data_IF_886533252251
#
_entry.id   IF_886533252251
#
_cell.length_a   1.000
_cell.length_b   1.000
_cell.length_c   1.000
_cell.angle_alpha   90.00
_cell.angle_beta   90.00
_cell.angle_gamma   90.00
#
_symmetry.space_group_name_H-M   'P 1'
#
loop_
_entity.id
_entity.type
_entity.pdbx_description
1 polymer ?
#
# COMPACT_ATOMS: atom_id res chain seq x y z
N UNK A 1 25.69 8.54 -4.41
CA UNK A 1 24.45 9.41 -4.68
C UNK A 1 24.61 10.40 -5.94
N UNK A 2 24.88 9.90 -7.23
CA UNK A 2 24.98 11.08 -8.70
C UNK A 2 23.88 12.01 -8.86
N UNK A 3 22.57 12.35 -7.93
CA UNK A 3 21.74 12.86 -8.46
C UNK A 3 21.36 14.20 -7.58
N UNK A 4 22.28 14.93 -6.55
CA UNK A 4 22.01 15.17 -5.59
C UNK A 4 20.47 15.39 -4.57
N UNK A 5 20.28 14.67 -4.70
CA UNK A 5 18.73 14.50 -4.24
C UNK A 5 19.01 14.46 -2.49
N UNK A 6 18.71 15.04 -1.79
CA UNK A 6 18.02 14.82 -0.54
C UNK A 6 17.11 13.99 -0.03
N UNK A 7 17.84 12.83 0.62
CA UNK A 7 16.43 11.85 1.29
C UNK A 7 16.83 11.96 2.94
N UNK A 8 14.94 12.09 3.20
CA UNK A 8 15.02 12.34 4.60
C UNK A 8 14.47 10.46 5.08
N UNK A 9 15.78 10.12 6.27
CA UNK A 9 15.38 9.00 6.94
C UNK A 9 14.96 9.15 8.13
N UNK A 10 13.56 8.51 8.90
CA UNK A 10 12.73 8.72 9.82
C UNK A 10 13.46 7.82 10.54
N UNK A 11 13.48 7.28 11.87
CA UNK A 11 13.71 6.43 12.74
C UNK A 11 13.35 6.56 13.80
N UNK A 12 12.40 5.03 14.17
CA UNK A 12 11.81 5.48 15.64
C UNK A 12 12.55 4.96 16.85
N UNK A 13 13.02 6.04 17.46
CA UNK A 13 14.27 5.54 18.20
C UNK A 13 15.32 5.92 18.00
N UNK A 14 16.81 5.50 18.66
CA UNK A 14 18.23 5.51 18.05
C UNK A 14 18.76 4.54 17.64
N UNK A 15 18.72 4.49 15.87
CA UNK A 15 18.78 3.69 15.67
C UNK A 15 20.62 2.57 15.19
N UNK A 16 21.16 3.91 15.89
CA UNK A 16 22.97 2.98 15.57
C UNK A 16 23.78 3.15 14.82
N UNK A 17 24.10 2.99 14.16
CA UNK A 17 24.79 3.05 12.75
C UNK A 17 24.04 2.26 11.68
N UNK A 18 23.50 3.18 10.96
CA UNK A 18 22.85 3.14 9.56
C UNK A 18 23.63 3.47 8.56
N UNK A 19 24.46 2.12 7.87
CA UNK A 19 24.51 2.45 5.99
C UNK A 19 23.35 2.99 4.94
N UNK A 20 23.47 3.97 4.21
CA UNK A 20 22.91 4.91 4.05
C UNK A 20 22.43 4.17 2.30
N UNK A 21 23.84 3.93 2.15
CA UNK A 21 24.17 2.75 0.49
C UNK A 21 24.47 1.59 0.92
N UNK A 22 23.48 0.53 1.28
CA UNK A 22 23.94 -0.96 1.41
C UNK A 22 24.47 -1.58 -0.20
N UNK A 23 25.09 -2.55 -0.10
CA UNK A 23 25.52 -3.30 -1.07
C UNK A 23 24.08 -3.99 -1.35
N UNK A 24 24.25 -4.25 -2.92
CA UNK A 24 22.80 -4.73 -3.24
C UNK A 24 22.21 -6.36 -2.42
N UNK A 25 23.64 -7.11 -2.37
CA UNK A 25 23.34 -8.22 -1.04
C UNK A 25 22.87 -7.96 0.42
N UNK A 26 23.22 -7.01 0.94
CA UNK A 26 23.26 -6.76 2.55
C UNK A 26 21.44 -6.17 1.91
N UNK A 27 21.06 -5.31 1.25
CA UNK A 27 19.70 -4.54 0.94
C UNK A 27 18.69 -6.28 0.88
N UNK A 28 19.33 -7.03 -0.15
CA UNK A 28 18.44 -8.52 -0.59
C UNK A 28 18.24 -9.15 0.97
N UNK A 29 19.70 -9.68 1.97
CA UNK A 29 19.42 -10.46 3.11
C UNK A 29 17.88 -9.45 4.07
N UNK A 30 18.75 -8.21 4.44
CA UNK A 30 18.23 -7.76 5.11
C UNK A 30 16.17 -7.99 4.62
N UNK A 31 15.85 -7.51 3.73
CA UNK A 31 14.62 -7.62 2.98
C UNK A 31 14.07 -9.07 2.98
N UNK A 32 14.86 -9.89 2.77
CA UNK A 32 14.82 -11.51 2.92
C UNK A 32 14.09 -11.24 4.70
N UNK A 33 14.95 -11.11 5.54
CA UNK A 33 14.30 -11.48 6.80
C UNK A 33 13.18 -10.02 7.07
N UNK A 34 13.10 -9.35 6.69
CA UNK A 34 11.52 -8.43 6.98
C UNK A 34 10.23 -8.82 6.27
N UNK A 35 10.61 -9.93 5.27
CA UNK A 35 9.91 -10.46 4.18
C UNK A 35 9.25 -11.71 5.09
N UNK A 36 10.20 -12.44 5.97
CA UNK A 36 9.98 -13.37 6.96
C UNK A 36 9.14 -13.05 7.98
N UNK A 37 9.52 -11.92 8.63
CA UNK A 37 9.25 -11.35 9.82
C UNK A 37 7.40 -10.59 9.77
N UNK A 38 7.70 -10.29 8.28
CA UNK A 38 5.78 -10.11 8.11
C UNK A 38 5.00 -10.88 7.72
N UNK A 39 5.38 -11.93 7.41
CA UNK A 39 4.94 -13.47 7.54
C UNK A 39 4.16 -13.70 8.78
N UNK A 40 5.18 -13.82 9.83
CA UNK A 40 5.57 -14.79 10.86
C UNK A 40 4.58 -13.51 12.24
N UNK A 41 4.78 -12.05 11.63
CA UNK A 41 3.91 -11.22 12.31
C UNK A 41 2.38 -10.97 11.66
N UNK A 42 2.17 -11.38 10.54
CA UNK A 42 0.78 -10.91 10.13
C UNK A 42 -0.16 -12.08 10.55
N UNK A 43 -0.81 -12.25 11.51
CA UNK A 43 -1.91 -13.40 12.05
C UNK A 43 -2.84 -13.88 10.86
N UNK A 44 -3.33 -12.96 9.93
CA UNK A 44 -4.19 -12.51 9.06
C UNK A 44 -3.18 -13.69 7.56
N UNK A 45 -1.98 -13.39 7.76
CA UNK A 45 -1.40 -14.66 6.73
C UNK A 45 -0.85 -15.94 7.00
N UNK A 46 -1.01 -16.38 8.66
CA UNK A 46 -0.71 -17.70 9.06
C UNK A 46 -2.07 -18.14 9.26
N UNK A 47 -3.22 -17.40 9.38
CA UNK A 47 -4.79 -18.40 9.24
C UNK A 47 -4.95 -18.52 8.42
N UNK A 48 -4.42 -17.40 7.17
CA UNK A 48 -4.94 -17.71 5.56
C UNK A 48 -4.38 -19.05 5.15
N UNK A 49 -3.00 -19.06 5.46
CA UNK A 49 -2.22 -20.14 5.01
C UNK A 49 -2.74 -21.81 5.38
N UNK A 50 -2.93 -21.46 7.01
CA UNK A 50 -3.60 -22.61 7.87
C UNK A 50 -4.86 -23.19 6.69
N UNK A 51 -5.75 -22.50 6.94
CA UNK A 51 -6.66 -22.56 5.91
C UNK A 51 -6.57 -23.73 4.67
N UNK A 52 -5.39 -22.44 3.64
CA UNK A 52 -5.15 -23.92 2.64
C UNK A 52 -4.17 -25.25 2.72
N UNK A 53 -3.96 -25.47 4.42
CA UNK A 53 -3.05 -26.65 4.71
C UNK A 53 -4.43 -27.47 5.27
N UNK A 54 -5.38 -26.68 5.75
CA UNK A 54 -6.04 -28.12 6.58
C UNK A 54 -7.12 -28.83 5.73
N UNK A 55 -7.48 -28.91 4.19
CA UNK A 55 -8.20 -29.95 3.70
C UNK A 55 -7.34 -30.47 2.90
N UNK A 56 -5.62 -29.78 2.30
CA UNK A 56 -4.93 -30.56 1.59
C UNK A 56 -3.87 -30.84 2.38
N UNK A 57 -3.32 -32.43 2.30
CA UNK A 57 -2.54 -33.52 2.68
C UNK A 57 -0.83 -33.49 2.12
N UNK A 58 -1.22 -32.83 0.74
CA UNK A 58 -0.05 -32.96 -0.23
C UNK A 58 0.65 -32.07 -0.45
N UNK A 59 2.32 -32.13 0.18
CA UNK A 59 2.72 -30.92 0.00
C UNK A 59 3.06 -30.31 -1.84
N UNK A 60 3.57 -31.39 -2.33
CA UNK A 60 3.23 -31.20 -4.16
C UNK A 60 1.88 -29.92 -4.09
N UNK A 61 0.64 -30.32 -4.70
CA UNK A 61 0.12 -29.06 -4.01
C UNK A 61 0.02 -27.68 -3.66
N UNK A 62 -0.10 -28.02 -2.68
CA UNK A 62 0.03 -27.04 -1.75
C UNK A 62 1.68 -26.01 -1.81
N UNK A 63 2.66 -26.23 -2.37
CA UNK A 63 3.71 -25.68 -2.55
C UNK A 63 3.05 -24.31 -4.25
N UNK A 64 2.19 -25.32 -4.75
CA UNK A 64 1.83 -24.71 -5.93
C UNK A 64 0.29 -23.52 -5.34
N UNK A 65 0.03 -24.19 -4.68
CA UNK A 65 -0.87 -23.05 -4.37
C UNK A 65 -0.59 -21.78 -3.68
N UNK A 66 0.37 -21.88 -2.71
CA UNK A 66 0.97 -20.95 -2.27
C UNK A 66 2.11 -20.24 -2.73
N UNK A 67 2.79 -20.69 -3.56
CA UNK A 67 3.59 -19.68 -4.71
C UNK A 67 2.66 -19.20 -5.54
N UNK A 68 1.57 -19.67 -6.44
CA UNK A 68 0.61 -18.89 -6.50
C UNK A 68 0.04 -17.96 -5.67
N UNK A 69 -0.08 -17.74 -5.00
CA UNK A 69 -0.55 -15.97 -3.91
C UNK A 69 0.62 -15.56 -3.69
N UNK A 70 2.09 -15.84 -3.67
CA UNK A 70 3.27 -15.11 -3.85
C UNK A 70 3.17 -14.22 -4.60
N UNK A 71 3.01 -14.94 -5.73
CA UNK A 71 3.72 -14.65 -7.05
C UNK A 71 2.22 -13.12 -7.36
N UNK A 72 0.88 -13.32 -6.53
CA UNK A 72 0.22 -12.55 -7.36
C UNK A 72 0.69 -11.20 -5.82
N UNK A 73 0.76 -11.65 -4.61
CA UNK A 73 0.95 -10.97 -3.88
C UNK A 73 2.43 -9.46 -3.89
N UNK A 74 3.52 -10.52 -5.34
CA UNK A 74 4.18 -9.57 -5.41
C UNK A 74 3.90 -8.48 -6.64
N UNK A 75 3.07 -8.84 -7.56
CA UNK A 75 2.49 -8.16 -8.20
C UNK A 75 1.77 -6.87 -7.57
N UNK A 76 1.26 -6.47 -6.82
CA UNK A 76 0.70 -5.57 -6.15
C UNK A 76 1.63 -5.32 -5.41
N UNK A 77 2.01 -5.58 -5.16
CA UNK A 77 3.16 -5.12 -4.36
C UNK A 77 4.26 -4.26 -4.62
N UNK A 78 4.44 -4.67 -6.14
CA UNK A 78 5.62 -3.82 -6.72
C UNK A 78 4.97 -3.15 -7.57
N UNK A 79 3.19 -2.99 -7.96
CA UNK A 79 2.14 -2.19 -8.61
C UNK A 79 2.01 -1.10 -7.59
N UNK A 80 2.20 -1.43 -6.09
CA UNK A 80 1.82 -0.86 -4.90
C UNK A 80 3.63 0.53 -5.03
N UNK A 81 4.42 -0.01 -4.61
CA UNK A 81 5.87 0.85 -4.66
C UNK A 81 5.88 1.56 -6.09
N UNK A 82 5.84 1.26 -6.70
CA UNK A 82 5.56 1.82 -8.47
C UNK A 82 4.40 2.69 -8.38
N UNK A 83 3.72 3.33 -7.53
CA UNK A 83 2.78 4.15 -7.12
C UNK A 83 1.42 3.67 -8.17
N UNK A 84 0.88 2.60 -8.59
CA UNK A 84 -0.14 1.88 -9.10
C UNK A 84 -1.26 2.18 -8.30
N UNK A 85 -1.07 1.47 -6.89
CA UNK A 85 -2.21 1.75 -5.58
C UNK A 85 -3.10 2.81 -5.93
N UNK A 86 -4.35 2.80 -5.70
CA UNK A 86 -5.35 3.63 -5.35
C UNK A 86 -5.05 4.40 -3.91
N UNK A 87 -4.61 5.85 -3.95
CA UNK A 87 -4.34 6.81 -3.13
C UNK A 87 -5.38 7.08 -2.11
N UNK A 88 -6.60 6.70 -2.37
CA UNK A 88 -7.88 7.07 -1.77
C UNK A 88 -7.95 6.49 -0.06
N UNK A 89 -8.76 7.91 0.58
CA UNK A 89 -8.01 7.21 1.84
C UNK A 89 -9.01 5.76 3.03
N UNK A 90 -10.11 5.36 1.38
CA UNK A 90 -11.13 4.08 1.74
C UNK A 90 -10.23 3.10 1.50
N UNK A 91 -9.02 2.97 0.72
CA UNK A 91 -8.75 1.78 -0.05
C UNK A 91 -8.30 0.95 0.69
N UNK A 92 -7.17 1.35 1.57
CA UNK A 92 -6.55 0.73 2.68
C UNK A 92 -6.97 -0.08 3.65
N UNK A 93 -8.34 0.55 4.04
CA UNK A 93 -9.40 -0.15 4.69
C UNK A 93 -10.16 -1.19 4.50
N UNK A 94 -10.50 -1.07 2.66
CA UNK A 94 -10.99 -2.06 1.98
C UNK A 94 -10.36 -2.93 1.89
N UNK A 95 -9.08 -2.86 1.61
CA UNK A 95 -7.75 -4.26 1.52
C UNK A 95 -8.11 -4.83 2.86
N UNK A 96 -8.08 -4.49 3.65
CA UNK A 96 -8.02 -5.06 4.92
C UNK A 96 -9.57 -6.05 5.13
N UNK A 97 -10.66 -5.11 4.75
CA UNK A 97 -12.11 -6.17 4.70
C UNK A 97 -11.74 -6.99 3.90
N UNK A 98 -10.82 -6.83 2.76
CA UNK A 98 -11.13 -8.00 1.60
C UNK A 98 -9.89 -9.27 1.90
N UNK A 99 -9.35 -8.61 3.20
CA UNK A 99 -8.31 -9.91 3.54
C UNK A 99 -8.70 -10.55 4.40
N UNK A 100 -9.72 -9.97 5.54
CA UNK A 100 -10.23 -10.94 6.52
C UNK A 100 -11.27 -11.22 6.10
N UNK A 101 -11.71 -10.81 5.24
CA UNK A 101 -12.81 -11.71 4.27
C UNK A 101 -12.54 -13.15 3.37
N UNK A 102 -11.17 -13.15 3.01
CA UNK A 102 -10.72 -14.19 2.64
C UNK A 102 -10.58 -15.32 3.13
N UNK A 103 -10.18 -14.83 4.56
CA UNK A 103 -10.15 -15.76 5.57
C UNK A 103 -11.32 -16.81 5.86
N UNK A 104 -12.38 -15.87 6.04
CA UNK A 104 -13.78 -15.98 6.46
C UNK A 104 -14.09 -17.23 5.51
N UNK A 105 -13.98 -16.81 3.93
CA UNK A 105 -14.02 -17.22 2.95
C UNK A 105 -13.65 -18.88 2.89
N UNK A 106 -12.37 -18.53 3.20
CA UNK A 106 -11.76 -20.06 3.22
C UNK A 106 -11.77 -20.95 4.19
N UNK A 107 -12.22 -20.80 5.13
CA UNK A 107 -12.57 -21.33 6.58
C UNK A 107 -13.77 -22.14 6.28
N UNK A 108 -14.74 -21.22 5.98
CA UNK A 108 -16.48 -21.93 5.84
C UNK A 108 -15.98 -22.61 4.67
N UNK A 109 -15.31 -22.66 3.43
CA UNK A 109 -15.32 -23.52 2.43
C UNK A 109 -14.92 -25.04 2.88
N UNK A 110 -13.84 -24.80 3.61
CA UNK A 110 -13.06 -25.78 4.09
C UNK A 110 -14.44 -26.56 5.23
N UNK A 111 -15.34 -25.77 5.98
CA UNK A 111 -16.61 -26.35 6.78
C UNK A 111 -17.28 -26.87 5.74
N UNK A 112 -17.92 -26.38 4.99
CA UNK A 112 -18.67 -26.90 3.87
C UNK A 112 -18.34 -28.63 3.34
N UNK A 113 -16.99 -28.10 3.19
CA UNK A 113 -16.08 -29.36 1.98
C UNK A 113 -16.13 -29.11 0.57
N UNK A 114 -16.40 -28.36 0.04
CA UNK A 114 -16.35 -28.04 -0.91
C UNK A 114 -15.12 -28.46 -1.82
N UNK A 115 -14.99 -29.48 -2.84
CA UNK A 115 -13.96 -29.57 -3.77
C UNK A 115 -14.09 -28.54 -5.04
N UNK A 116 -13.33 -27.21 -4.54
CA UNK A 116 -13.01 -26.27 -5.79
C UNK A 116 -12.11 -26.42 -6.42
N UNK A 117 -12.27 -26.71 -8.12
CA UNK A 117 -11.23 -26.91 -8.62
C UNK A 117 -10.44 -25.84 -8.74
N UNK A 118 -9.05 -26.30 -8.90
CA UNK A 118 -8.70 -24.78 -9.29
C UNK A 118 -7.85 -23.85 -8.03
N UNK A 119 -8.01 -24.04 -6.95
CA UNK A 119 -7.77 -23.79 -5.43
C UNK A 119 -6.17 -22.85 -5.91
N UNK A 120 -5.45 -23.14 -7.15
CA UNK A 120 -4.50 -22.13 -7.13
C UNK A 120 -4.84 -20.65 -7.56
N UNK A 121 -6.10 -20.46 -8.46
CA UNK A 121 -6.64 -19.15 -9.04
C UNK A 121 -7.33 -18.84 -7.77
N UNK A 122 -7.91 -19.59 -7.19
CA UNK A 122 -8.59 -18.43 -5.18
C UNK A 122 -7.39 -17.80 -4.67
N UNK A 123 -6.39 -18.89 -4.52
CA UNK A 123 -4.92 -18.15 -3.61
C UNK A 123 -4.38 -17.15 -4.67
N UNK A 124 -4.06 -17.04 -5.76
CA UNK A 124 -3.48 -16.12 -6.58
C UNK A 124 -4.50 -14.50 -6.51
N UNK A 125 -6.12 -14.90 -6.61
CA UNK A 125 -6.97 -13.97 -6.38
C UNK A 125 -7.20 -13.29 -5.09
N UNK A 126 -6.83 -14.35 -4.12
CA UNK A 126 -6.87 -12.96 -2.80
C UNK A 126 -5.38 -12.67 -2.21
N UNK A 127 -4.40 -13.52 -3.17
CA UNK A 127 -2.61 -12.85 -3.42
C UNK A 127 -2.61 -11.21 -4.05
N UNK A 128 -3.54 -11.12 -4.93
CA UNK A 128 -3.89 -9.55 -5.32
C UNK A 128 -4.12 -8.68 -4.23
N UNK A 129 -5.18 -9.22 -3.61
CA UNK A 129 -5.72 -8.50 -2.62
C UNK A 129 -4.64 -7.92 -1.33
N UNK A 130 -3.91 -9.33 -0.91
CA UNK A 130 -3.30 -9.35 0.29
C UNK A 130 -1.93 -8.04 0.09
N UNK A 131 -1.61 -8.36 -1.28
CA UNK A 131 -0.63 -7.35 -1.80
C UNK A 131 -0.29 -6.24 -1.87
N UNK A 132 -1.62 -5.27 -1.63
CA UNK A 132 -2.45 -4.16 -1.37
C UNK A 132 -2.38 -3.66 -0.03
N UNK A 133 -2.13 -4.99 0.67
CA UNK A 133 -2.41 -4.40 2.35
C UNK A 133 -1.16 -3.62 3.16
N UNK A 134 -0.28 -4.50 2.63
CA UNK A 134 1.53 -4.05 3.04
C UNK A 134 1.82 -3.00 2.33
N UNK A 135 1.28 -2.13 1.23
CA UNK A 135 1.78 -1.17 0.78
C UNK A 135 2.53 0.06 1.58
N UNK A 136 1.41 0.45 2.46
CA UNK A 136 1.70 1.59 3.21
C UNK A 136 3.00 1.41 4.36
N UNK A 137 3.20 0.22 5.30
CA UNK A 137 3.94 -0.40 5.96
C UNK A 137 5.54 -0.63 5.25
N UNK A 138 5.61 -1.01 3.85
CA UNK A 138 6.86 -0.89 2.97
C UNK A 138 7.09 0.29 2.58
N UNK A 139 6.32 1.23 2.11
CA UNK A 139 7.18 2.56 2.04
C UNK A 139 8.01 3.03 3.16
N UNK A 140 7.84 2.79 4.16
CA UNK A 140 8.67 3.33 5.61
C UNK A 140 9.69 1.74 5.00
N UNK A 141 9.87 1.06 5.31
CA UNK A 141 11.07 -0.12 5.17
C UNK A 141 11.64 0.43 3.40
N UNK A 142 11.07 0.40 2.47
CA UNK A 142 11.57 1.09 1.43
C UNK A 142 13.03 1.96 1.43
N UNK A 143 12.64 3.19 2.52
CA UNK A 143 13.23 3.91 2.71
C UNK A 143 14.81 3.51 2.78
N UNK A 144 15.06 2.30 3.21
CA UNK A 144 16.25 1.38 3.42
C UNK A 144 16.71 0.59 2.24
N UNK A 145 16.08 0.76 1.75
CA UNK A 145 16.36 -0.52 -0.13
C UNK A 145 17.23 0.57 -0.82
N UNK A 146 17.89 1.48 -0.54
CA UNK A 146 18.65 2.67 -1.37
C UNK A 146 18.26 2.65 -2.83
N UNK A 147 19.43 2.48 -3.88
CA UNK A 147 19.38 2.32 -5.25
C UNK A 147 18.26 1.19 -5.64
N UNK A 148 18.36 -0.15 -4.86
CA UNK A 148 18.67 -1.44 -4.71
C UNK A 148 16.83 -1.86 -4.85
N UNK A 149 16.19 -0.87 -5.02
CA UNK A 149 14.33 -0.93 -5.08
C UNK A 149 14.00 -2.44 -5.53
N UNK A 150 13.65 -2.81 -6.94
CA UNK A 150 13.58 -4.02 -7.43
C UNK A 150 14.27 -5.48 -6.71
N UNK A 151 15.40 -5.25 -6.33
CA UNK A 151 16.29 -6.16 -5.36
C UNK A 151 15.66 -6.30 -4.25
N UNK A 152 15.16 -5.56 -3.31
CA UNK A 152 14.30 -5.78 -2.30
C UNK A 152 13.27 -6.00 -1.91
N UNK A 153 12.38 -5.67 -3.07
CA UNK A 153 11.17 -5.95 -3.65
C UNK A 153 10.98 -7.67 -3.62
N UNK A 154 11.89 -8.08 -5.01
CA UNK A 154 12.17 -9.59 -5.43
C UNK A 154 12.66 -10.51 -3.70
N UNK A 155 13.72 -9.59 -3.08
CA UNK A 155 14.07 -10.53 -1.47
C UNK A 155 13.32 -10.56 -1.17
N UNK A 156 12.15 -9.58 -0.16
CA UNK A 156 11.25 -9.54 0.07
C UNK A 156 9.77 -10.74 -0.23
N UNK A 157 9.87 -10.98 -1.35
CA UNK A 157 8.79 -11.97 -1.89
C UNK A 157 9.20 -13.15 -1.46
N UNK A 158 10.78 -13.18 -1.75
CA UNK A 158 11.65 -14.65 -1.51
C UNK A 158 11.18 -14.98 0.14
N UNK A 159 11.61 -13.39 1.07
CA UNK A 159 11.28 -14.32 2.33
C UNK A 159 9.89 -14.46 2.69
N UNK A 160 9.33 -13.62 2.25
CA UNK A 160 7.88 -14.15 2.35
C UNK A 160 7.37 -15.66 1.83
N UNK A 161 7.64 -16.10 1.05
CA UNK A 161 7.82 -17.95 0.17
C UNK A 161 8.33 -18.68 1.22
N UNK A 162 10.02 -18.37 1.33
CA UNK A 162 10.33 -19.08 2.50
C UNK A 162 9.73 -19.70 3.66
N UNK A 163 9.34 -18.14 4.54
CA UNK A 163 8.27 -18.75 5.77
C UNK A 163 6.86 -19.15 5.36
N UNK A 164 6.26 -18.85 4.71
CA UNK A 164 5.31 -19.99 4.19
C UNK A 164 5.36 -21.61 3.97
N UNK A 165 7.01 -21.88 3.23
CA UNK A 165 7.21 -23.38 3.22
C UNK A 165 7.51 -24.08 4.17
N UNK A 166 8.34 -22.98 5.66
CA UNK A 166 8.40 -23.26 6.87
C UNK A 166 7.19 -23.63 7.63
N UNK A 167 5.95 -22.80 7.40
CA UNK A 167 4.78 -23.15 7.70
C UNK A 167 4.07 -24.77 7.05
N UNK A 168 4.10 -24.71 6.40
CA UNK A 168 3.73 -25.56 5.50
C UNK A 168 4.59 -26.87 6.23
N UNK A 169 5.92 -27.17 5.97
CA UNK A 169 6.92 -27.92 5.99
C UNK A 169 6.74 -28.65 8.68
N UNK A 170 6.20 -27.36 9.10
CA UNK A 170 5.76 -27.75 10.43
C UNK A 170 4.14 -28.02 10.59
N UNK A 171 3.45 -27.73 10.26
CA UNK A 171 1.57 -27.86 10.20
C UNK A 171 1.18 -29.09 9.01
N UNK A 172 1.86 -29.32 8.03
CA UNK A 172 1.07 -30.68 7.31
C UNK A 172 1.61 -31.93 8.01
N UNK A 173 3.07 -32.15 8.97
CA UNK A 173 3.05 -33.07 9.53
C UNK A 173 2.47 -33.25 10.64
N UNK A 174 2.41 -32.04 11.51
CA UNK A 174 1.95 -31.84 12.78
C UNK A 174 0.19 -32.25 12.53
N UNK A 175 -0.52 -31.74 11.18
CA UNK A 175 -1.74 -31.99 11.01
C UNK A 175 -1.88 -33.73 10.90
N UNK A 176 -1.00 -34.34 9.98
CA UNK A 176 -1.11 -35.38 9.48
C UNK A 176 -1.05 -36.29 11.18
N UNK A 177 -0.36 -35.84 12.00
CA UNK A 177 -0.05 -36.95 13.35
C UNK A 177 -1.27 -36.27 13.92
N UNK A 178 -1.86 -35.01 14.15
CA UNK A 178 -3.03 -35.40 14.91
C UNK A 178 -4.07 -36.24 14.58
N UNK A 179 -4.36 -36.26 13.38
CA UNK A 179 -5.84 -36.55 12.38
C UNK A 179 -5.26 -37.91 12.28
N UNK A 180 -4.38 -38.83 12.38
CA UNK A 180 -3.71 -40.09 12.09
C UNK A 180 -3.90 -40.51 13.76
N UNK A 181 -3.93 -39.51 14.90
CA UNK A 181 -4.02 -40.39 16.83
C UNK A 181 -4.91 -39.98 17.51
N UNK A 182 -5.71 -38.65 17.19
CA UNK A 182 -6.31 -37.87 18.31
C UNK A 182 -7.81 -37.63 17.68
N UNK A 183 -8.00 -37.17 16.43
CA UNK A 183 -8.81 -36.53 16.06
C UNK A 183 -9.66 -36.86 14.39
N UNK A 184 -10.68 -37.70 14.32
CA UNK A 184 -11.45 -37.76 13.08
C UNK A 184 -10.95 -36.80 12.23
N UNK A 185 -10.18 -36.69 10.77
CA UNK A 185 -10.07 -35.48 9.98
C UNK A 185 -10.97 -34.41 9.43
N UNK A 186 -12.33 -34.92 9.23
CA UNK A 186 -13.57 -34.21 9.00
C UNK A 186 -13.84 -33.36 10.25
N UNK A 187 -13.88 -34.22 10.86
CA UNK A 187 -14.06 -33.25 12.43
C UNK A 187 -12.87 -32.24 12.87
N UNK A 188 -11.57 -32.64 12.70
CA UNK A 188 -10.63 -31.99 13.25
C UNK A 188 -10.45 -30.75 12.18
N UNK A 189 -11.08 -30.60 10.71
CA UNK A 189 -10.77 -29.47 10.01
C UNK A 189 -12.08 -28.69 9.99
N UNK A 190 -13.38 -29.36 10.51
CA UNK A 190 -14.85 -28.68 10.80
C UNK A 190 -14.40 -27.52 12.12
N UNK A 191 -13.41 -28.11 13.25
CA UNK A 191 -13.71 -27.54 14.46
C UNK A 191 -12.45 -26.77 13.96
N UNK A 192 -11.14 -26.76 13.60
CA UNK A 192 -9.82 -25.81 13.37
C UNK A 192 -10.76 -24.39 12.35
N UNK A 193 -11.16 -25.09 11.46
CA UNK A 193 -12.15 -23.70 10.60
C UNK A 193 -13.12 -23.01 11.23
N UNK A 194 -13.88 -23.68 11.89
CA UNK A 194 -14.95 -22.63 12.97
C UNK A 194 -13.98 -21.68 13.83
N UNK A 195 -13.19 -22.15 14.45
CA UNK A 195 -12.29 -21.03 14.85
C UNK A 195 -11.82 -19.99 14.50
N UNK A 196 -11.03 -20.36 13.13
CA UNK A 196 -10.49 -19.71 12.55
C UNK A 196 -12.01 -18.81 11.81
N UNK A 197 -12.89 -18.61 11.20
CA UNK A 197 -13.77 -18.15 11.00
C UNK A 197 -14.51 -17.04 12.12
N UNK A 198 -14.59 -18.03 13.31
CA UNK A 198 -14.51 -16.39 14.74
C UNK A 198 -13.97 -15.76 14.56
N UNK A 199 -12.46 -15.91 15.03
CA UNK A 199 -11.78 -14.77 14.94
C UNK A 199 -12.03 -14.35 13.68
N UNK A 200 -11.39 -14.54 12.82
CA UNK A 200 -11.83 -13.58 11.37
C UNK A 200 -12.94 -13.25 10.91
N UNK A 201 -13.72 -13.66 11.43
CA UNK A 201 -14.97 -13.08 11.33
C UNK A 201 -15.68 -11.58 12.72
N UNK A 202 -14.72 -11.27 13.51
CA UNK A 202 -14.35 -10.47 14.56
C UNK A 202 -13.87 -9.52 13.35
N UNK A 203 -12.67 -9.95 13.08
CA UNK A 203 -11.81 -8.67 12.24
C UNK A 203 -12.87 -8.49 11.11
N UNK A 204 -13.75 -8.94 10.47
CA UNK A 204 -14.46 -8.24 9.30
C UNK A 204 -15.45 -7.59 9.82
N UNK A 205 -15.82 -7.27 11.16
CA UNK A 205 -16.88 -6.40 11.47
C UNK A 205 -16.23 -5.18 12.03
N UNK A 206 -15.04 -5.35 12.41
CA UNK A 206 -14.47 -4.37 12.98
C UNK A 206 -13.68 -3.72 11.83
N UNK A 207 -12.90 -4.13 10.43
CA UNK A 207 -12.39 -3.41 9.71
C UNK A 207 -13.82 -3.02 8.76
N UNK A 208 -14.62 -3.51 8.63
CA UNK A 208 -16.05 -2.61 8.23
C UNK A 208 -16.74 -1.88 8.71
N UNK A 209 -16.26 -1.69 10.13
CA UNK A 209 -16.94 -0.70 11.00
C UNK A 209 -16.11 0.53 10.62
N UNK A 210 -15.02 0.21 10.23
CA UNK A 210 -13.71 1.51 10.08
C UNK A 210 -13.91 1.73 8.74
N UNK A 211 -14.22 0.88 7.85
CA UNK A 211 -14.25 1.57 5.88
C UNK A 211 -15.56 2.07 6.16
N UNK A 212 -16.85 1.61 7.13
CA UNK A 212 -17.98 2.58 7.00
C UNK A 212 -18.06 3.94 7.48
N UNK A 213 -16.30 4.62 7.84
CA UNK A 213 -16.36 5.75 8.93
C UNK A 213 -15.74 6.71 7.55
N UNK A 214 -15.24 6.37 6.40
CA UNK A 214 -15.16 6.56 5.62
C UNK A 214 -16.16 7.45 4.13
N UNK A 215 -16.44 8.26 4.20
CA UNK A 215 -17.40 8.76 2.93
C UNK A 215 -16.89 8.44 1.51
N UNK A 216 -17.96 7.42 1.22
CA UNK A 216 -17.06 6.80 -0.25
C UNK A 216 -17.73 8.07 -1.14
N UNK A 217 -17.04 8.76 -2.02
CA UNK A 217 -17.21 9.94 -2.93
C UNK A 217 -17.21 9.24 -4.17
N UNK A 218 -18.48 9.08 -4.68
CA UNK A 218 -18.41 8.09 -6.17
C UNK A 218 -17.66 9.01 -6.81
N UNK A 219 -16.49 8.26 -7.94
CA UNK A 219 -15.49 8.71 -8.52
C UNK A 219 -16.44 9.89 -9.67
N UNK A 220 -15.76 10.67 -9.49
CA UNK A 220 -16.65 11.89 -10.91
C UNK A 220 -16.10 11.21 -12.21
N UNK A 221 -17.07 10.52 -12.53
CA UNK A 221 -16.78 9.74 -14.27
C UNK A 221 -16.83 11.17 -15.43
N UNK A 222 -15.56 11.65 -14.78
CA UNK A 222 -15.22 12.28 -16.01
C UNK A 222 -14.07 12.03 -17.08
N UNK A 223 -13.86 12.90 -17.85
CA UNK A 223 -12.88 11.96 -19.07
C UNK A 223 -11.62 11.41 -18.57
N UNK A 224 -10.68 12.33 -17.47
CA UNK A 224 -9.84 11.75 -16.99
C UNK A 224 -9.69 10.39 -16.37
N UNK A 225 -11.08 9.98 -14.96
CA UNK A 225 -11.42 8.73 -15.19
C UNK A 225 -11.42 7.81 -16.11
N UNK A 226 -11.95 7.98 -17.01
CA UNK A 226 -12.46 7.49 -18.00
C UNK A 226 -11.12 7.15 -18.43
N UNK A 227 -10.19 7.64 -18.86
CA UNK A 227 -8.55 7.87 -19.56
C UNK A 227 -7.92 6.75 -18.38
N UNK A 228 -8.13 7.25 -17.07
CA UNK A 228 -7.44 6.06 -15.84
C UNK A 228 -7.79 4.73 -16.36
N UNK A 229 -8.96 4.10 -16.23
CA UNK A 229 -9.77 3.04 -16.24
C UNK A 229 -9.27 2.20 -17.89
N UNK A 230 -9.36 3.19 -18.89
CA UNK A 230 -9.08 2.56 -19.90
C UNK A 230 -7.60 2.09 -19.82
N UNK A 231 -6.60 3.09 -19.02
CA UNK A 231 -4.65 2.93 -19.04
C UNK A 231 -4.54 1.12 -18.16
N UNK A 232 -5.75 1.04 -17.58
CA UNK A 232 -5.35 0.54 -16.91
C UNK A 232 -6.02 -1.04 -17.35
N UNK A 233 -7.16 -1.33 -18.01
CA UNK A 233 -7.34 -2.02 -18.92
C UNK A 233 -6.40 -2.54 -19.90
N UNK A 234 -6.00 -1.10 -20.64
CA UNK A 234 -4.70 -1.60 -21.79
C UNK A 234 -3.51 -2.43 -21.06
N UNK A 235 -3.50 -2.08 -19.63
CA UNK A 235 -1.89 -2.70 -18.41
C UNK A 235 -2.26 -4.09 -18.62
N UNK A 236 -3.71 -4.59 -17.90
CA UNK A 236 -4.13 -5.95 -18.19
C UNK A 236 -3.93 -6.35 -19.37
N UNK A 237 -4.59 -6.01 -20.13
CA UNK A 237 -4.49 -6.97 -21.76
C UNK A 237 -3.05 -7.26 -22.06
N UNK A 238 -2.10 -5.66 -22.06
CA UNK A 238 -0.58 -5.93 -22.01
C UNK A 238 0.44 -7.23 -21.45
N UNK A 239 -0.16 -7.38 -19.70
CA UNK A 239 0.00 -8.40 -19.02
C UNK A 239 -0.56 -9.70 -19.55
N UNK A 240 -1.48 -9.84 -20.21
CA UNK A 240 -2.47 -11.10 -20.28
C UNK A 240 -1.54 -11.40 -21.64
N UNK A 241 -1.48 -10.88 -22.60
CA UNK A 241 -0.97 -11.03 -24.00
C UNK A 241 0.82 -11.61 -23.93
N UNK A 242 1.27 -10.60 -22.99
CA UNK A 242 2.41 -11.25 -22.93
C UNK A 242 2.85 -12.10 -22.19
N UNK A 243 1.91 -12.74 -21.08
CA UNK A 243 2.00 -14.18 -20.64
C UNK A 243 1.42 -15.23 -21.13
N UNK A 244 0.88 -14.62 -22.54
CA UNK A 244 0.38 -15.31 -23.28
C UNK A 244 1.14 -15.42 -24.81
N UNK A 245 1.89 -14.53 -25.06
CA UNK A 245 3.01 -14.88 -25.78
C UNK A 245 3.82 -15.71 -25.41
N UNK A 246 4.64 -15.85 -23.98
CA UNK A 246 5.55 -16.33 -23.54
C UNK A 246 5.17 -17.78 -23.63
N UNK A 247 3.62 -18.21 -23.30
CA UNK A 247 2.88 -19.33 -22.99
C UNK A 247 3.06 -20.03 -24.61
N UNK A 248 2.58 -19.57 -25.17
CA UNK A 248 2.82 -19.72 -26.99
C UNK A 248 4.52 -20.26 -27.27
N UNK A 249 5.09 -19.35 -26.94
CA UNK A 249 6.59 -19.72 -27.21
C UNK A 249 6.94 -21.17 -26.61
N UNK A 250 6.62 -21.14 -25.47
CA UNK A 250 7.16 -22.31 -24.32
C UNK A 250 6.38 -23.54 -24.97
N UNK A 251 4.93 -23.47 -25.53
CA UNK A 251 4.60 -24.07 -26.48
C UNK A 251 5.00 -24.85 -27.37
N UNK A 252 5.80 -24.26 -28.48
CA UNK A 252 6.29 -24.20 -29.78
C UNK A 252 8.01 -25.02 -29.53
N UNK A 253 8.42 -24.48 -28.28
CA UNK A 253 10.14 -25.23 -27.73
C UNK A 253 9.45 -26.15 -27.45
N UNK A 254 8.42 -26.66 -26.75
CA UNK A 254 8.02 -28.30 -26.62
C UNK A 254 7.38 -28.80 -27.34
N UNK A 255 7.30 -28.57 -29.07
CA UNK A 255 7.09 -29.27 -29.74
C UNK A 255 5.33 -29.06 -30.26
N UNK A 256 4.83 -28.79 -29.58
CA UNK A 256 3.36 -28.59 -30.37
C UNK A 256 3.22 -27.15 -31.01
N UNK A 257 2.30 -27.56 -32.17
CA UNK A 257 2.23 -26.95 -33.50
C UNK A 257 0.80 -25.86 -33.30
N UNK A 258 1.43 -25.02 -33.55
CA UNK A 258 1.16 -23.27 -33.37
C UNK A 258 0.07 -22.67 -34.37
N UNK A 259 -1.01 -21.44 -34.17
CA UNK A 259 -1.74 -20.61 -34.99
C UNK A 259 -1.50 -18.93 -34.25
N UNK A 260 -0.71 -18.02 -34.09
CA UNK A 260 -0.87 -16.84 -34.00
C UNK A 260 0.05 -15.61 -33.97
N UNK A 261 0.27 -15.35 -35.41
CA UNK A 261 1.36 -14.25 -35.38
C UNK A 261 0.54 -13.29 -35.83
N UNK A 262 -0.86 -13.00 -35.62
CA UNK A 262 -1.90 -11.34 -35.54
C UNK A 262 -1.64 -10.95 -34.38
N UNK A 263 -1.91 -11.69 -33.10
CA UNK A 263 -1.86 -10.93 -32.04
C UNK A 263 -1.04 -10.09 -31.47
N UNK A 264 -0.33 -10.84 -31.91
CA UNK A 264 1.58 -10.48 -31.87
C UNK A 264 2.25 -8.91 -31.75
N UNK A 265 1.46 -8.56 -33.20
CA UNK A 265 1.03 -7.10 -34.05
C UNK A 265 0.66 -6.02 -32.99
N UNK A 266 -1.00 -6.36 -32.77
CA UNK A 266 -1.91 -5.87 -32.10
C UNK A 266 -1.37 -5.63 -30.76
N UNK A 267 -0.46 -6.24 -30.14
CA UNK A 267 0.35 -5.99 -28.83
C UNK A 267 1.13 -4.90 -29.16
N UNK A 268 2.27 -5.24 -30.02
CA UNK A 268 3.29 -4.04 -29.90
C UNK A 268 2.27 -2.43 -30.24
N UNK A 269 1.46 -2.47 -31.16
CA UNK A 269 0.42 -1.40 -30.96
C UNK A 269 0.43 -0.81 -30.43
N UNK A 270 -0.32 -1.59 -29.51
CA UNK A 270 -1.26 -1.30 -27.63
C UNK A 270 0.19 -0.55 -27.11
N UNK A 271 1.39 -1.14 -27.21
CA UNK A 271 2.66 -1.11 -26.03
C UNK A 271 3.05 0.51 -26.73
N UNK A 272 3.08 0.58 -28.22
CA UNK A 272 3.57 1.91 -28.30
C UNK A 272 2.50 3.16 -28.06
N UNK A 273 1.54 2.98 -28.16
CA UNK A 273 0.50 3.75 -27.54
C UNK A 273 0.26 4.17 -26.28
N UNK A 274 1.12 3.53 -25.30
CA UNK A 274 1.53 3.65 -23.90
C UNK A 274 2.97 4.36 -23.43
N UNK A 275 3.52 4.30 -24.51
CA UNK A 275 4.98 5.69 -24.47
C UNK A 275 4.47 6.96 -25.18
N UNK A 276 3.37 6.75 -25.52
CA UNK A 276 3.48 7.98 -26.71
C UNK A 276 3.56 9.44 -25.30
N UNK A 277 4.10 10.38 -25.57
CA UNK A 277 4.44 11.73 -24.51
C UNK A 277 2.99 12.67 -24.19
N UNK A 278 2.78 12.42 -22.96
CA UNK A 278 1.48 13.64 -23.04
C UNK A 278 1.66 14.96 -23.42
N UNK A 279 0.90 15.35 -24.59
CA UNK A 279 0.56 16.76 -24.63
C UNK A 279 -1.17 16.64 -24.30
N UNK A 280 -1.01 16.99 -23.08
CA UNK A 280 -2.06 17.27 -22.53
C UNK A 280 -2.20 18.66 -21.70
N UNK A 281 -2.50 19.99 -22.61
CA UNK A 281 -1.73 21.58 -21.95
C UNK A 281 -3.20 21.15 -21.26
N UNK A 282 -2.96 20.38 -19.78
CA UNK A 282 -3.93 20.39 -18.57
C UNK A 282 -2.83 21.40 -18.20
N UNK A 283 -3.72 22.60 -17.53
CA UNK A 283 -3.09 23.80 -16.50
C UNK A 283 -2.05 22.94 -15.67
N UNK A 284 -1.16 23.17 -15.38
CA UNK A 284 -0.07 22.78 -14.59
C UNK A 284 -0.94 22.76 -13.05
N UNK A 285 -0.67 21.44 -12.61
CA UNK A 285 -1.52 21.63 -10.81
C UNK A 285 -0.77 22.34 -10.33
N UNK A 286 -1.88 23.55 -9.47
CA UNK A 286 -1.65 24.46 -8.65
C UNK A 286 -0.73 23.89 -7.71
N UNK A 287 -0.16 24.41 -6.94
CA UNK A 287 1.23 23.55 -5.56
C UNK A 287 0.86 24.75 -4.54
N UNK A 288 1.14 24.13 -3.41
CA UNK A 288 1.32 24.36 -2.30
C UNK A 288 2.28 25.60 -2.04
N UNK A 289 2.89 25.55 -2.36
CA UNK A 289 4.61 26.34 -3.13
C UNK A 289 3.59 27.91 -3.74
N UNK A 290 2.56 27.93 -4.29
CA UNK A 290 2.28 29.30 -4.92
C UNK A 290 1.09 29.84 -4.21
N UNK A 291 0.80 29.86 -2.55
CA UNK A 291 0.08 30.29 -2.12
C UNK A 291 -1.31 30.19 -1.88
N UNK A 292 -1.72 28.67 -1.94
CA UNK A 292 -2.96 28.19 -1.49
C UNK A 292 -4.16 28.96 -0.53
N UNK A 293 -3.50 29.28 0.04
CA UNK A 293 -4.66 29.72 1.08
C UNK A 293 -3.76 30.75 1.52
N UNK A 294 -4.76 32.21 2.60
CA UNK A 294 -4.69 33.29 2.95
C UNK A 294 -4.02 32.99 4.69
N UNK A 295 -3.22 34.24 5.07
CA UNK A 295 -2.70 34.50 6.52
C UNK A 295 -3.72 34.32 7.18
N UNK A 296 -5.35 34.87 7.21
CA UNK A 296 -6.01 34.97 8.29
C UNK A 296 -6.57 33.37 8.09
N UNK A 297 -7.18 33.01 6.82
CA UNK A 297 -7.39 31.04 7.57
C UNK A 297 -6.24 30.55 7.94
N UNK A 298 -5.32 31.15 8.10
CA UNK A 298 -4.00 29.78 9.17
C UNK A 298 -4.01 30.68 10.18
N UNK A 299 -4.07 31.74 10.62
CA UNK A 299 -4.74 32.40 11.77
C UNK A 299 -5.47 31.35 12.90
N UNK A 300 -6.83 31.82 11.84
CA UNK A 300 -8.23 31.24 12.58
C UNK A 300 -7.87 29.27 12.55
N UNK A 301 -7.15 29.03 11.97
CA UNK A 301 -6.38 27.58 11.45
C UNK A 301 -5.95 27.35 13.01
N UNK A 302 -4.95 28.22 13.63
CA UNK A 302 -4.53 27.96 14.61
C UNK A 302 -5.16 27.90 16.04
N UNK A 303 -6.47 28.46 16.14
CA UNK A 303 -7.46 28.48 17.31
C UNK A 303 -7.94 27.31 17.27
N UNK A 304 -8.52 26.56 16.04
CA UNK A 304 -8.86 24.92 16.02
C UNK A 304 -7.95 24.16 16.34
N UNK A 305 -6.42 24.36 15.96
CA UNK A 305 -5.85 23.09 16.16
C UNK A 305 -5.96 23.36 17.71
N UNK A 306 -5.39 24.56 18.27
CA UNK A 306 -5.27 24.66 19.71
C UNK A 306 -6.37 23.93 20.75
N UNK A 307 -7.41 24.09 19.97
CA UNK A 307 -8.87 23.97 20.71
C UNK A 307 -9.26 22.52 20.46
N UNK A 308 -9.16 21.92 19.13
CA UNK A 308 -9.61 20.36 19.21
C UNK A 308 -8.36 19.29 18.54
N UNK A 309 -7.29 19.72 18.27
CA UNK A 309 -5.79 19.13 18.26
C UNK A 309 -5.25 18.57 19.53
N UNK A 310 -4.28 20.01 19.68
CA UNK A 310 -3.42 19.96 20.87
C UNK A 310 -3.89 19.04 21.77
N UNK A 311 -5.32 18.74 22.20
CA UNK A 311 -5.41 17.80 23.34
C UNK A 311 -4.73 15.97 23.32
N UNK A 312 -4.21 15.58 21.47
CA UNK A 312 -4.05 14.69 21.74
C UNK A 312 -2.62 14.66 20.74
N UNK A 313 -2.38 15.96 20.11
CA UNK A 313 -1.41 15.96 19.13
C UNK A 313 -0.60 17.33 19.50
N UNK A 314 0.74 17.25 19.20
CA UNK A 314 1.73 18.31 19.65
C UNK A 314 1.80 19.17 18.43
N UNK A 315 2.22 20.36 18.13
CA UNK A 315 2.42 21.27 16.79
C UNK A 315 3.92 20.05 16.05
N UNK A 316 4.53 19.63 16.64
CA UNK A 316 5.81 18.78 15.91
C UNK A 316 5.58 17.85 15.18
N UNK A 317 4.27 16.79 15.87
CA UNK A 317 3.63 15.50 15.08
C UNK A 317 3.39 15.62 14.04
N UNK A 318 2.77 16.96 13.12
CA UNK A 318 2.63 17.82 11.80
C UNK A 318 3.31 18.51 10.88
N UNK A 319 4.52 18.55 11.23
CA UNK A 319 5.88 18.93 10.50
C UNK A 319 6.47 18.33 10.42
N UNK A 320 7.50 19.23 9.29
CA UNK A 320 8.73 18.42 9.06
C UNK A 320 9.13 16.83 8.25
N UNK A 321 9.69 16.12 8.88
CA UNK A 321 10.34 15.25 7.94
C UNK A 321 8.96 13.44 8.36
N UNK A 322 8.21 13.73 8.97
CA UNK A 322 7.07 13.08 8.98
C UNK A 322 5.68 13.64 8.20
N UNK A 323 5.50 14.42 8.47
CA UNK A 323 4.70 15.69 7.56
C UNK A 323 4.87 14.80 5.29
N UNK A 324 6.24 15.58 5.75
CA UNK A 324 6.69 15.18 4.02
C UNK A 324 6.43 14.18 3.72
N UNK A 325 6.83 13.14 4.31
CA UNK A 325 6.77 11.78 3.63
C UNK A 325 5.67 11.23 3.88
N UNK A 326 4.38 11.71 4.80
CA UNK A 326 3.17 11.49 3.95
C UNK A 326 2.69 12.20 3.11
N UNK A 327 3.06 13.10 3.10
CA UNK A 327 2.33 14.08 1.90
C UNK A 327 2.80 14.60 0.94
N UNK A 328 3.85 15.03 0.91
CA UNK A 328 4.83 15.46 -0.25
C UNK A 328 4.28 14.57 -1.61
N UNK A 329 4.38 15.50 -2.67
CA UNK A 329 3.86 15.26 -3.99
C UNK A 329 2.47 14.19 -4.29
N UNK A 330 1.43 14.54 -2.93
CA UNK A 330 0.23 14.19 -3.12
C UNK A 330 -0.74 15.68 -3.12
N UNK A 331 -2.20 14.74 -3.95
CA UNK A 331 -3.11 16.06 -3.65
C UNK A 331 -3.62 16.75 -2.57
N UNK A 332 -4.06 18.26 -2.29
CA UNK A 332 -4.39 18.62 -0.57
C UNK A 332 -5.75 17.78 -0.50
N UNK A 333 -6.49 17.33 -1.13
CA UNK A 333 -7.70 16.48 -0.97
C UNK A 333 -7.67 15.53 -0.26
N UNK A 334 -6.25 14.86 -0.07
CA UNK A 334 -6.05 13.65 0.54
C UNK A 334 -5.70 14.13 2.21
N UNK A 335 -4.88 15.67 2.04
CA UNK A 335 -5.04 15.93 3.56
C UNK A 335 -6.18 16.79 4.47
N UNK A 336 -6.85 17.17 3.54
CA UNK A 336 -7.77 17.75 3.76
C UNK A 336 -9.16 16.73 4.41
N UNK A 337 -9.59 15.57 3.29
CA UNK A 337 -9.80 14.58 3.40
C UNK A 337 -9.42 14.07 5.14
N UNK A 338 -8.15 13.42 5.05
CA UNK A 338 -7.58 13.23 6.05
C UNK A 338 -8.36 13.45 7.55
N UNK A 339 -8.37 15.25 7.62
CA UNK A 339 -8.42 16.00 8.87
C UNK A 339 -10.23 15.70 9.10
N UNK A 340 -11.02 15.93 7.77
CA UNK A 340 -12.37 15.89 7.89
C UNK A 340 -12.96 14.35 8.03
N UNK A 341 -12.46 13.48 7.77
CA UNK A 341 -13.17 12.01 8.33
C UNK A 341 -12.55 11.56 9.38
N UNK A 342 -11.11 11.93 9.57
CA UNK A 342 -11.14 10.93 10.80
C UNK A 342 -10.67 11.84 11.97
N UNK A 343 -10.16 13.53 12.09
CA UNK A 343 -10.22 14.01 13.03
C UNK A 343 -11.73 14.96 13.50
N UNK A 344 -11.22 15.20 14.85
CA UNK A 344 -11.02 14.58 16.13
C UNK A 344 -11.11 13.59 15.90
N UNK A 345 -9.96 12.10 16.56
CA UNK A 345 -10.11 11.28 16.68
C UNK A 345 -11.54 11.12 17.30
N UNK A 346 -11.55 11.50 18.63
CA UNK A 346 -12.82 11.70 19.82
C UNK A 346 -14.01 11.78 19.08
N UNK A 347 -14.25 12.70 18.14
CA UNK A 347 -15.20 12.61 17.36
C UNK A 347 -15.21 13.66 15.80
N UNK A 348 -14.77 12.17 14.96
CA UNK A 348 -14.65 12.23 13.95
C UNK A 348 -16.09 13.16 12.79
N UNK A 349 -15.33 14.16 12.22
CA UNK A 349 -16.91 15.54 11.45
C UNK A 349 -17.09 15.94 12.13
N UNK A 350 -16.38 16.37 13.52
CA UNK A 350 -17.95 17.15 14.08
C UNK A 350 -17.32 18.81 14.11
N UNK A 351 -15.97 19.54 13.60
CA UNK A 351 -16.08 20.54 12.80
C UNK A 351 -16.79 20.80 11.49
N UNK A 352 -16.62 22.04 11.97
CA UNK A 352 -17.57 22.67 10.14
C UNK A 352 -16.82 22.70 9.39
N UNK A 353 -16.88 23.02 7.95
CA UNK A 353 -16.25 23.00 6.68
C UNK A 353 -15.14 23.90 6.76
N UNK A 354 -15.70 25.27 7.18
CA UNK A 354 -14.49 26.39 7.23
C UNK A 354 -13.58 26.03 8.74
N UNK A 355 -13.79 25.55 9.63
CA UNK A 355 -12.76 24.69 10.33
C UNK A 355 -11.84 23.70 9.52
N UNK A 356 -12.36 22.87 9.45
CA UNK A 356 -11.29 21.96 8.38
C UNK A 356 -10.58 22.89 7.52
N UNK A 357 -10.93 23.57 6.87
CA UNK A 357 -10.40 24.31 5.92
C UNK A 357 -9.11 24.81 6.51
N UNK A 358 -9.63 25.40 7.84
CA UNK A 358 -8.52 27.05 8.03
C UNK A 358 -7.53 25.88 9.03
N UNK A 359 -7.78 24.85 9.79
CA UNK A 359 -6.86 23.64 10.21
C UNK A 359 -5.67 23.47 9.02
N UNK A 360 -6.07 22.80 8.01
CA UNK A 360 -5.34 22.86 6.23
C UNK A 360 -4.96 23.95 6.66
N UNK A 361 -5.07 24.74 5.99
CA UNK A 361 -4.26 26.34 6.10
C UNK A 361 -3.05 26.32 7.13
N UNK A 362 -3.11 26.02 8.09
CA UNK A 362 -2.45 26.20 9.10
C UNK A 362 -1.31 24.99 9.16
N UNK A 363 -1.85 23.69 9.25
CA UNK A 363 -0.76 22.87 8.66
C UNK A 363 0.32 23.04 7.85
N UNK A 364 -0.22 23.42 6.93
CA UNK A 364 0.27 23.81 5.40
C UNK A 364 1.28 24.81 5.67
N UNK A 365 1.44 26.11 6.91
CA UNK A 365 1.86 26.95 6.77
C UNK A 365 2.99 26.56 8.00
N UNK A 366 2.56 25.70 9.37
CA UNK A 366 3.52 24.79 9.69
C UNK A 366 4.89 24.08 8.97
N UNK A 367 4.77 23.89 7.78
CA UNK A 367 5.50 23.39 6.95
C UNK A 367 6.04 23.93 5.83
N UNK A 368 6.14 25.15 6.66
CA UNK A 368 6.69 26.25 5.59
C UNK A 368 6.44 26.89 4.51
N UNK A 369 5.08 26.19 3.68
CA UNK A 369 4.14 26.57 2.30
C UNK A 369 3.98 28.03 2.76
N UNK A 370 4.14 28.90 1.91
CA UNK A 370 4.03 30.31 1.70
C UNK A 370 2.46 30.61 1.11
N UNK A 371 1.99 31.91 2.50
CA UNK A 371 0.88 32.17 2.42
C UNK A 371 0.08 32.89 1.25
N UNK A 372 -0.83 33.15 0.66
CA UNK A 372 -1.20 34.05 -1.18
C UNK A 372 -2.42 34.68 -0.63
N UNK A 373 -2.96 35.28 -1.79
CA UNK A 373 -4.00 36.25 -2.01
C UNK A 373 -5.04 35.26 -2.16
N UNK A 374 -5.05 33.73 -2.37
CA UNK A 374 -6.06 32.62 -2.80
C UNK A 374 -6.48 32.48 -1.47
N UNK A 375 -7.98 32.36 -1.40
CA UNK A 375 -8.30 31.40 -0.30
C UNK A 375 -8.45 29.89 -0.64
N UNK A 376 -8.02 29.23 0.21
CA UNK A 376 -8.17 27.75 0.87
C UNK A 376 -9.94 27.45 0.45
N UNK A 377 -10.28 26.54 -0.05
CA UNK A 377 -11.64 26.15 -0.23
C UNK A 377 -12.00 24.66 0.02
N UNK A 378 -13.04 23.74 0.28
CA UNK A 378 -13.09 22.72 0.55
C UNK A 378 -13.66 22.42 -0.60
N UNK A 379 -13.70 22.74 -1.92
CA UNK A 379 -14.56 22.18 -3.03
C UNK A 379 -13.15 21.17 -3.49
N UNK A 380 -13.67 19.66 -3.64
CA UNK A 380 -13.03 18.62 -4.24
C UNK A 380 -12.17 18.89 -4.94
N UNK A 381 -12.92 19.51 -7.11
CA UNK A 381 -12.16 20.13 -7.71
C UNK A 381 -10.86 20.70 -7.77
N UNK A 382 -11.20 21.56 -6.96
CA UNK A 382 -9.87 22.53 -6.34
C UNK A 382 -8.97 21.88 -5.25
N UNK A 383 -9.45 21.11 -4.92
CA UNK A 383 -7.76 20.60 -3.91
C UNK A 383 -7.45 19.31 -4.67
N UNK A 384 -7.95 18.67 -5.36
CA UNK A 384 -7.86 17.31 -6.12
C UNK A 384 -6.53 18.15 -7.06
N UNK A 385 -6.68 19.58 -7.61
CA UNK A 385 -5.87 20.14 -8.84
C UNK A 385 -5.01 20.62 -8.30
N UNK A 386 -4.79 20.79 -6.35
CA UNK A 386 -3.29 21.32 -5.81
C UNK A 386 -2.55 20.12 -5.13
N UNK A 387 -1.28 20.27 -5.46
CA UNK A 387 -0.23 19.41 -4.91
C UNK A 387 0.09 19.90 -4.14
N UNK A 388 0.54 19.10 -2.76
CA UNK A 388 1.28 19.81 -1.43
C UNK A 388 2.58 19.03 -1.65
N UNK A 389 3.72 19.91 -1.75
CA UNK A 389 5.12 20.54 -2.38
C UNK A 389 5.80 20.81 -1.00
N UNK A 390 7.13 20.83 -1.52
CA UNK A 390 8.49 21.32 -0.02
C UNK A 390 7.84 22.71 -0.35
N UNK A 391 8.20 23.55 0.48
CA UNK A 391 8.04 25.06 0.38
C UNK A 391 9.50 25.78 0.57
N UNK A 392 9.04 26.58 0.08
CA UNK A 392 10.75 27.47 -0.52
C UNK A 392 11.64 27.08 0.75
N UNK A 393 13.45 26.55 0.52
CA UNK A 393 14.01 26.82 1.70
C UNK A 393 14.66 27.94 2.75
N UNK A 394 14.23 28.74 2.24
CA UNK A 394 13.86 29.87 2.84
C UNK A 394 13.44 30.21 3.83
N UNK A 395 12.09 29.68 4.14
CA UNK A 395 11.14 29.99 5.10
C UNK A 395 11.98 29.67 6.37
N UNK A 396 11.41 30.99 7.52
CA UNK A 396 12.00 30.91 8.84
C UNK A 396 11.43 29.82 9.61
N UNK A 397 12.29 29.18 10.42
CA UNK A 397 12.11 27.74 11.08
C UNK A 397 11.27 28.23 12.33
N UNK A 398 9.97 27.64 12.04
CA UNK A 398 9.55 27.93 12.94
C UNK A 398 9.46 27.86 14.49
N UNK A 399 10.96 27.19 14.56
CA UNK A 399 11.57 27.13 16.05
C UNK A 399 11.85 28.18 16.81
N UNK A 400 11.31 29.17 17.23
CA UNK A 400 11.67 29.85 18.28
C UNK A 400 11.18 29.48 19.30
N UNK A 401 11.09 27.82 19.90
CA UNK A 401 11.04 27.33 20.92
C UNK A 401 12.57 26.14 21.35
N UNK A 402 13.73 26.43 20.60
CA UNK A 402 14.33 25.97 21.65
C UNK A 402 15.14 23.98 20.99
N UNK A 403 14.57 23.25 19.99
CA UNK A 403 14.72 22.68 19.28
C UNK A 403 15.80 22.90 18.35
N UNK A 404 16.86 22.12 18.53
CA UNK A 404 17.76 22.23 17.64
C UNK A 404 17.60 20.67 16.01
N UNK A 405 17.50 21.33 14.87
CA UNK A 405 17.57 20.46 14.18
C UNK A 405 18.85 20.10 13.43
N UNK A 406 19.20 19.04 13.91
CA UNK A 406 20.86 18.94 12.85
C UNK A 406 20.37 18.32 11.76
N UNK A 407 20.65 19.21 10.47
CA UNK A 407 21.07 18.85 8.83
C UNK A 407 22.15 18.05 9.41
N UNK A 408 22.26 16.76 8.56
CA UNK A 408 23.66 16.46 8.23
C UNK A 408 23.34 16.31 6.85
N UNK A 409 24.55 17.51 6.23
CA UNK A 409 24.99 17.71 4.87
C UNK A 409 25.99 16.35 4.88
N UNK A 410 25.60 15.33 3.65
CA UNK A 410 26.47 14.33 3.46
C UNK A 410 27.77 14.64 2.92
N UNK A 411 29.00 14.75 3.14
CA UNK A 411 29.74 15.19 2.06
C UNK A 411 30.24 13.64 2.01
N UNK A 412 31.05 13.46 0.59
CA UNK A 412 31.42 11.89 0.08
C UNK A 412 32.40 12.10 0.58
N UNK A 413 33.01 11.05 1.18
CA UNK A 413 34.40 10.57 1.29
C UNK A 413 34.51 9.89 0.50
N UNK A 414 35.65 9.82 -0.22
CA UNK A 414 36.40 9.43 -1.45
C UNK A 414 37.01 8.06 -0.80
#
# INVERSE_FOLDING_TARGET
LRSGAERVITFDGDPGEVRLDPRWWHAAWRFVLTGMGHMFSGIDHLLFVLCLVLPIRAMRPLVGVVTAFTIAHSITLVASALGFAPTALWFPPLVEVLIAGSIVYLALENIVGARVPHRWMIAFAFGLVHGFGFSTALREQLQFAGSHLLTSLAAFNVGVELAQLAVLAVAVPALRWLFARAVPERMGVIIASAFITHEAWHWLLERAATLRTYRFMPPVLDALFLADVLRGAMGVLVVVGVAWGISGVMRRLSGARAASTTVTGLMLLCAAAMVAPRTTAAQAPKSTTQGVYTPAQAIKGKSVFNGACLGCHTTASHMGPAFELRWFGRPLSELYGYLSNLMPKSAPGTLTEDEYVWVTAYILKLNGMPAGKVELTAEPNWLKAVRIDAGPSNAPSPLEDGWEVRRFRLVPQF
#
